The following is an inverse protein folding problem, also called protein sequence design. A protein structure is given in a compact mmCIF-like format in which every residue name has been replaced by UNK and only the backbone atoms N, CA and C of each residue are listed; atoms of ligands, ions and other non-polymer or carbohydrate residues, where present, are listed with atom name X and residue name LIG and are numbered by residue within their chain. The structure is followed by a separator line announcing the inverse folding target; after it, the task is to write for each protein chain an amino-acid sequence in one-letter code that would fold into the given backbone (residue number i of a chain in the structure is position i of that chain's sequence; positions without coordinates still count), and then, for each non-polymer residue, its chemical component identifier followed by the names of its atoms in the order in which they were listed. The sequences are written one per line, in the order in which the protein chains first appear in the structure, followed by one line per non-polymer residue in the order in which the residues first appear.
data_IF_823197192177
#
_entry.id   IF_823197192177
#
_cell.length_a   1.000
_cell.length_b   1.000
_cell.length_c   1.000
_cell.angle_alpha   90.00
_cell.angle_beta   90.00
_cell.angle_gamma   90.00
#
_symmetry.space_group_name_H-M   'P 1'
#
loop_
_entity.id
_entity.type
_entity.pdbx_description
1 polymer ?
#
# COMPACT_ATOMS: atom_id res chain seq x y z
N UNK A 1 -63.98 23.00 -59.69
CA UNK A 1 -65.03 22.80 -58.89
C UNK A 1 -63.97 21.38 -57.91
N UNK A 2 -63.94 21.69 -56.38
CA UNK A 2 -63.82 20.41 -55.10
C UNK A 2 -62.69 19.39 -55.60
N UNK A 3 -62.08 18.60 -54.36
CA UNK A 3 -61.43 19.35 -53.57
C UNK A 3 -60.54 18.08 -53.05
N UNK A 4 -59.52 18.54 -52.33
CA UNK A 4 -58.89 17.45 -50.70
C UNK A 4 -58.26 15.92 -50.77
N UNK A 5 -57.52 15.40 -50.87
CA UNK A 5 -56.58 15.56 -49.82
C UNK A 5 -55.77 14.50 -49.12
N UNK A 6 -54.58 14.68 -48.01
CA UNK A 6 -53.65 14.15 -47.64
C UNK A 6 -52.51 13.53 -48.24
N UNK A 7 -51.13 14.16 -47.57
CA UNK A 7 -50.22 14.15 -46.62
C UNK A 7 -49.56 12.27 -46.87
N UNK A 8 -48.36 12.70 -46.64
CA UNK A 8 -47.56 11.83 -45.57
C UNK A 8 -46.08 12.56 -45.80
N UNK A 9 -45.44 12.73 -44.15
CA UNK A 9 -44.43 13.33 -43.63
C UNK A 9 -43.29 12.85 -44.00
N UNK A 10 -42.12 13.67 -43.73
CA UNK A 10 -40.63 13.29 -44.22
C UNK A 10 -40.15 12.76 -42.41
N UNK A 11 -39.04 11.78 -43.15
CA UNK A 11 -38.62 10.97 -42.07
C UNK A 11 -37.08 11.32 -42.19
N UNK A 12 -36.29 12.12 -41.60
CA UNK A 12 -34.74 12.65 -41.54
C UNK A 12 -33.96 11.48 -40.56
N UNK A 13 -33.42 10.50 -40.13
CA UNK A 13 -33.04 10.05 -39.20
C UNK A 13 -31.46 11.06 -38.18
N UNK A 14 -32.06 11.83 -37.40
CA UNK A 14 -31.76 12.57 -36.77
C UNK A 14 -30.61 11.66 -35.94
N UNK A 15 -29.56 11.06 -35.87
CA UNK A 15 -28.86 10.38 -34.77
C UNK A 15 -27.98 11.27 -34.26
N UNK A 16 -28.21 12.49 -33.41
CA UNK A 16 -27.30 12.98 -31.55
C UNK A 16 -26.49 12.07 -31.28
N UNK A 17 -26.50 11.37 -30.95
CA UNK A 17 -25.12 10.04 -30.41
C UNK A 17 -24.00 9.69 -30.90
N UNK A 18 -23.75 10.53 -32.36
CA UNK A 18 -22.28 9.76 -32.93
C UNK A 18 -21.05 10.89 -32.42
N UNK A 19 -21.99 12.48 -32.18
CA UNK A 19 -20.89 13.32 -31.87
C UNK A 19 -20.37 13.20 -30.02
N UNK A 20 -20.77 12.11 -29.51
CA UNK A 20 -20.75 12.38 -27.82
C UNK A 20 -19.44 11.31 -27.90
N UNK A 21 -19.09 10.55 -28.75
CA UNK A 21 -18.51 9.55 -28.66
C UNK A 21 -17.05 9.60 -29.13
N UNK A 22 -16.78 10.67 -29.89
CA UNK A 22 -15.33 11.39 -30.29
C UNK A 22 -14.56 12.06 -29.82
N UNK A 23 -15.52 12.53 -28.04
CA UNK A 23 -14.86 13.59 -27.03
C UNK A 23 -14.01 12.55 -26.17
N UNK A 24 -14.21 11.26 -25.88
CA UNK A 24 -14.06 10.36 -24.94
C UNK A 24 -12.00 9.42 -24.88
N UNK A 25 -12.60 9.92 -26.02
CA UNK A 25 -10.16 8.69 -26.06
C UNK A 25 -9.45 10.35 -25.38
N UNK A 26 -8.93 9.19 -24.42
CA UNK A 26 -7.79 10.38 -23.63
C UNK A 26 -6.59 10.50 -24.96
N UNK A 27 -6.19 11.36 -25.20
CA UNK A 27 -4.95 11.17 -25.97
C UNK A 27 -3.54 10.35 -25.63
N UNK A 28 -3.49 9.62 -26.46
CA UNK A 28 -2.94 8.55 -26.18
C UNK A 28 -1.54 8.63 -25.68
N UNK A 29 -0.71 9.69 -25.45
CA UNK A 29 0.43 10.85 -25.44
C UNK A 29 0.55 11.55 -23.83
N UNK A 30 -0.39 10.99 -23.02
CA UNK A 30 -0.10 11.69 -21.82
C UNK A 30 0.86 10.86 -20.77
N UNK A 31 2.04 11.52 -19.96
CA UNK A 31 2.69 10.41 -19.54
C UNK A 31 2.17 9.85 -18.41
N UNK A 32 2.01 8.34 -18.06
CA UNK A 32 1.35 8.14 -16.82
C UNK A 32 1.61 9.00 -15.87
N UNK A 33 0.48 8.96 -14.42
CA UNK A 33 0.50 9.70 -13.62
C UNK A 33 1.95 8.91 -12.62
N UNK A 34 2.75 9.76 -12.34
CA UNK A 34 3.98 9.29 -11.03
C UNK A 34 2.83 8.45 -9.82
N UNK A 35 3.09 7.14 -9.80
CA UNK A 35 3.14 5.81 -8.83
C UNK A 35 3.32 6.44 -7.65
N UNK A 36 2.34 6.42 -6.08
CA UNK A 36 3.09 6.58 -5.40
C UNK A 36 4.13 4.93 -4.50
N UNK A 37 4.59 4.56 -3.99
CA UNK A 37 5.04 3.59 -3.51
C UNK A 37 5.34 3.89 -1.85
N UNK A 38 5.08 3.56 -1.13
CA UNK A 38 4.93 3.18 0.48
C UNK A 38 5.92 2.42 0.90
N UNK A 39 7.15 2.81 1.27
CA UNK A 39 7.78 1.11 1.86
C UNK A 39 8.16 1.49 3.29
N UNK A 40 7.57 0.40 4.27
CA UNK A 40 7.75 0.42 5.09
C UNK A 40 9.62 -0.26 5.57
N UNK A 41 10.54 0.60 6.42
CA UNK A 41 11.92 0.14 6.53
C UNK A 41 11.94 0.24 7.83
N UNK A 42 12.46 -0.70 8.07
CA UNK A 42 13.16 -1.31 9.63
C UNK A 42 14.95 -0.70 9.52
N UNK A 43 14.94 0.15 10.94
CA UNK A 43 15.74 0.81 10.96
C UNK A 43 17.09 0.61 12.17
N UNK A 44 18.07 0.60 12.33
CA UNK A 44 19.10 0.61 13.27
C UNK A 44 19.95 1.48 13.12
N UNK A 45 20.50 2.23 13.82
CA UNK A 45 21.37 3.32 14.20
C UNK A 45 22.97 3.02 13.60
N UNK A 46 23.29 1.32 13.87
CA UNK A 46 24.24 0.79 13.30
C UNK A 46 24.45 -0.04 11.92
N UNK A 47 23.89 -0.64 11.80
CA UNK A 47 23.07 -1.67 10.49
C UNK A 47 22.73 -0.48 9.42
N UNK A 48 22.02 1.15 9.69
CA UNK A 48 21.18 1.13 8.78
C UNK A 48 20.26 1.00 9.00
N UNK A 49 19.00 0.61 7.22
CA UNK A 49 17.57 0.88 6.98
C UNK A 49 17.96 -0.07 6.02
N UNK A 50 16.66 -1.24 6.40
CA UNK A 50 16.51 -2.26 5.21
C UNK A 50 14.67 -2.35 4.98
N UNK A 51 15.04 -2.29 3.72
CA UNK A 51 13.11 -2.27 3.37
C UNK A 51 12.40 -3.92 3.82
N UNK A 52 11.25 -3.61 4.49
CA UNK A 52 10.32 -4.73 5.09
C UNK A 52 9.39 -4.95 3.85
N UNK A 53 8.41 -3.90 3.72
CA UNK A 53 7.20 -4.15 2.92
C UNK A 53 7.28 -2.72 1.94
N UNK A 54 6.82 -3.17 0.82
CA UNK A 54 5.67 -1.77 0.14
C UNK A 54 4.27 -2.09 0.01
N UNK A 55 3.99 -1.22 -0.20
CA UNK A 55 1.87 -0.81 -0.16
C UNK A 55 1.91 0.18 -1.12
N UNK A 56 0.93 -0.23 -1.34
CA UNK A 56 0.23 0.94 -2.46
C UNK A 56 -0.20 2.25 -1.61
N UNK A 57 -1.19 2.45 -0.68
CA UNK A 57 -1.09 3.11 0.55
C UNK A 57 -0.54 3.45 1.23
N UNK A 58 -0.69 5.14 1.71
CA UNK A 58 0.04 5.74 3.12
C UNK A 58 -0.50 5.03 3.99
N UNK A 59 -2.01 4.91 4.28
CA UNK A 59 -2.56 4.74 5.20
C UNK A 59 -2.11 2.79 5.92
N UNK A 60 -2.11 1.93 4.89
CA UNK A 60 -2.04 0.70 4.89
C UNK A 60 -0.42 0.67 5.11
N UNK A 61 0.69 1.18 4.62
CA UNK A 61 1.77 1.46 5.32
C UNK A 61 2.42 1.62 6.99
N UNK A 62 1.30 2.84 7.26
CA UNK A 62 1.86 3.41 8.38
C UNK A 62 0.40 2.16 9.57
N UNK A 63 -0.07 1.74 9.29
CA UNK A 63 -0.64 0.87 10.04
C UNK A 63 0.14 -0.37 10.72
N UNK A 64 0.69 -1.16 9.42
CA UNK A 64 1.95 -2.01 9.16
C UNK A 64 2.79 -1.49 10.07
N UNK A 65 3.53 -0.58 9.88
CA UNK A 65 4.52 -0.04 10.74
C UNK A 65 4.40 0.42 12.50
N UNK A 66 3.16 0.90 12.46
CA UNK A 66 2.72 0.76 13.37
C UNK A 66 1.97 -0.69 14.30
N UNK A 67 2.00 -1.54 13.59
CA UNK A 67 1.91 -3.10 14.17
C UNK A 67 3.14 -3.91 14.88
N UNK A 68 4.45 -3.39 13.90
CA UNK A 68 5.73 -4.02 14.21
C UNK A 68 6.19 -2.82 15.79
N UNK A 69 5.71 -1.67 15.65
CA UNK A 69 5.67 -0.83 16.60
C UNK A 69 5.39 -1.64 17.92
N UNK A 70 4.06 -1.43 18.07
CA UNK A 70 3.03 -2.37 18.81
C UNK A 70 3.41 -3.81 19.68
N UNK A 71 4.09 -4.83 18.54
CA UNK A 71 4.60 -5.90 18.44
C UNK A 71 6.06 -5.45 19.32
N UNK A 72 7.20 -4.88 19.06
CA UNK A 72 8.24 -4.69 19.54
C UNK A 72 7.76 -4.28 21.47
N UNK A 73 6.91 -3.22 21.47
CA UNK A 73 6.46 -2.79 22.81
C UNK A 73 6.20 -3.84 23.54
N UNK A 74 5.60 -4.88 23.21
CA UNK A 74 5.35 -6.31 24.20
C UNK A 74 6.30 -7.02 24.34
N UNK A 75 7.06 -7.07 23.49
CA UNK A 75 8.44 -7.80 24.19
C UNK A 75 8.98 -8.19 25.31
N UNK A 76 9.35 -9.69 25.91
CA UNK A 76 9.59 -9.40 26.90
C UNK A 76 11.10 -9.34 27.20
N UNK A 77 11.47 -8.40 27.98
CA UNK A 77 12.97 -7.84 28.27
C UNK A 77 13.51 -9.16 29.06
N UNK A 78 15.15 -9.16 28.96
CA UNK A 78 16.03 -10.08 28.93
C UNK A 78 15.84 -10.62 30.27
N UNK A 79 16.46 -11.46 31.15
CA UNK A 79 16.32 -11.39 32.37
C UNK A 79 17.73 -10.48 32.86
N UNK A 80 17.86 -10.88 33.96
CA UNK A 80 19.43 -9.90 34.51
C UNK A 80 20.61 -10.45 34.78
N UNK A 81 21.70 -10.00 34.42
CA UNK A 81 22.81 -10.65 34.07
C UNK A 81 23.04 -11.98 35.21
N UNK A 82 22.86 -12.04 36.30
CA UNK A 82 22.58 -13.25 37.47
C UNK A 82 21.65 -13.68 37.35
N UNK A 83 20.69 -13.82 36.86
CA UNK A 83 19.47 -14.73 36.55
C UNK A 83 19.85 -15.98 36.52
N UNK A 84 19.52 -17.19 36.87
CA UNK A 84 19.75 -18.67 36.90
C UNK A 84 19.43 -18.97 35.83
N UNK A 85 20.36 -19.74 35.00
CA UNK A 85 20.31 -20.40 33.54
C UNK A 85 18.65 -20.56 33.33
N UNK A 86 18.23 -21.61 34.06
CA UNK A 86 16.62 -21.73 33.99
C UNK A 86 15.84 -20.92 33.18
N UNK A 87 16.33 -19.47 33.97
CA UNK A 87 14.98 -17.91 33.56
C UNK A 87 15.55 -17.74 32.21
N UNK A 88 16.64 -17.66 31.23
CA UNK A 88 17.86 -17.78 30.89
C UNK A 88 16.67 -18.66 29.27
N UNK A 89 16.88 -20.01 29.82
CA UNK A 89 16.36 -20.61 28.70
C UNK A 89 14.85 -20.47 28.32
N UNK A 90 14.21 -20.06 29.57
CA UNK A 90 12.74 -19.82 29.46
C UNK A 90 12.35 -18.46 28.65
N UNK A 91 13.33 -17.11 28.80
CA UNK A 91 13.53 -16.47 28.14
C UNK A 91 13.57 -16.04 26.65
N UNK A 92 14.73 -17.25 26.31
CA UNK A 92 14.80 -17.72 24.98
C UNK A 92 14.15 -18.27 23.92
N UNK A 93 12.83 -18.91 24.42
CA UNK A 93 12.15 -19.81 23.99
C UNK A 93 11.12 -18.86 23.90
N UNK A 94 11.09 -18.09 24.61
CA UNK A 94 9.81 -17.48 24.61
C UNK A 94 10.11 -16.04 23.25
N UNK A 95 11.22 -15.35 23.55
CA UNK A 95 11.91 -14.60 22.79
C UNK A 95 12.01 -15.38 21.14
N UNK A 96 12.22 -16.47 20.89
CA UNK A 96 12.38 -17.04 19.80
C UNK A 96 10.44 -17.18 19.03
N UNK A 97 9.90 -17.67 19.71
CA UNK A 97 8.56 -17.75 19.72
C UNK A 97 8.42 -15.87 19.15
N UNK A 98 8.47 -15.23 19.83
CA UNK A 98 8.02 -13.40 19.54
C UNK A 98 9.01 -13.56 18.26
N UNK A 99 9.52 -13.57 17.86
CA UNK A 99 10.77 -13.26 16.97
C UNK A 99 9.84 -13.37 15.41
N UNK A 100 9.20 -15.33 15.89
CA UNK A 100 8.81 -15.91 14.38
C UNK A 100 7.37 -14.94 14.18
N UNK A 101 6.23 -14.59 15.36
CA UNK A 101 5.56 -14.02 15.37
C UNK A 101 5.49 -12.46 14.81
N UNK A 102 6.81 -11.78 14.82
CA UNK A 102 6.98 -10.36 14.58
C UNK A 102 6.45 -10.16 12.93
N UNK A 103 5.52 -8.91 12.64
CA UNK A 103 5.32 -8.80 11.18
C UNK A 103 6.51 -8.41 10.31
N UNK A 104 7.49 -7.84 10.98
CA UNK A 104 8.63 -7.36 9.73
C UNK A 104 9.94 -8.76 9.76
N UNK A 105 8.97 -9.86 10.72
CA UNK A 105 10.69 -10.73 10.59
C UNK A 105 11.18 -11.14 8.83
N UNK A 106 12.37 -12.15 8.93
CA UNK A 106 13.36 -11.87 10.10
C UNK A 106 14.17 -10.06 10.69
N UNK A 107 12.83 -8.91 10.09
CA UNK A 107 13.81 -7.36 10.60
C UNK A 107 13.30 -7.15 11.62
N UNK A 108 13.27 -8.00 12.43
CA UNK A 108 12.29 -7.73 13.95
C UNK A 108 13.69 -7.36 14.93
N UNK A 109 13.65 -6.38 16.10
CA UNK A 109 14.44 -6.02 17.21
C UNK A 109 14.55 -4.87 16.70
N UNK A 110 14.04 -3.74 15.49
CA UNK A 110 14.86 -2.80 15.17
C UNK A 110 14.40 -1.16 15.48
N UNK A 111 15.26 -0.87 15.89
CA UNK A 111 14.91 1.15 16.67
C UNK A 111 13.46 1.53 16.21
N UNK A 112 13.62 1.38 14.92
CA UNK A 112 12.15 1.89 14.38
C UNK A 112 11.68 1.42 13.04
N UNK A 113 10.02 1.75 12.63
CA UNK A 113 9.54 1.37 11.16
C UNK A 113 8.93 2.45 10.79
N UNK A 114 10.10 2.57 10.01
CA UNK A 114 9.32 3.90 9.27
C UNK A 114 8.45 3.92 7.44
N UNK A 115 7.65 4.87 7.57
CA UNK A 115 7.22 4.75 5.96
C UNK A 115 7.97 6.11 5.15
N UNK A 116 8.77 5.03 4.13
CA UNK A 116 9.08 5.73 3.04
C UNK A 116 8.38 6.14 1.61
N UNK A 117 8.33 7.41 1.37
CA UNK A 117 7.32 7.54 0.20
C UNK A 117 8.29 7.32 -1.29
N UNK A 118 8.31 6.42 -2.00
CA UNK A 118 9.17 6.01 -3.43
C UNK A 118 8.25 6.67 -4.31
N UNK A 119 8.95 7.90 -5.48
CA UNK A 119 8.08 7.93 -6.64
C UNK A 119 8.43 6.91 -8.04
N UNK A 120 7.34 6.34 -8.24
CA UNK A 120 7.41 5.25 -9.40
C UNK A 120 7.29 5.82 -10.82
N UNK A 121 8.29 6.21 -11.48
CA UNK A 121 7.93 6.99 -13.10
C UNK A 121 8.14 5.93 -13.97
N UNK A 122 7.32 4.77 -14.56
CA UNK A 122 7.25 3.55 -15.47
C UNK A 122 7.45 4.46 -17.16
N UNK A 123 8.12 5.83 -17.28
CA UNK A 123 8.24 6.28 -18.49
C UNK A 123 9.52 5.36 -19.02
#
# INVERSE_FOLDING_TARGET
MTAADRNHLVDVPTDLNTAKRLQQQPPANRPAPVREIFVVQASTMYEGSDPVRAFATRESADAFAQMCRDHEEVRTPPPGIDAPEHEWDRWTESDRAWEQTHPAAPLSRRESYDVLTLLFDPS
#
